data_IF_417783450949
#
_entry.id   IF_417783450949
#
_cell.length_a   1.000
_cell.length_b   1.000
_cell.length_c   1.000
_cell.angle_alpha   90.00
_cell.angle_beta   90.00
_cell.angle_gamma   90.00
#
_symmetry.space_group_name_H-M   'P 1'
#
loop_
_entity.id
_entity.type
_entity.pdbx_description
1 polymer ?
#
# COMPACT_ATOMS: atom_id res chain seq x y z
N UNK A 1 16.65 9.10 11.82
CA UNK A 1 16.62 8.03 11.60
C UNK A 1 15.34 7.35 12.23
N UNK A 2 14.08 6.98 11.56
CA UNK A 2 12.89 6.67 11.71
C UNK A 2 13.05 5.23 12.02
N UNK A 3 13.38 4.51 13.42
CA UNK A 3 13.50 3.27 13.85
C UNK A 3 11.86 2.63 13.62
N UNK A 4 11.53 1.75 12.65
CA UNK A 4 10.48 0.62 12.96
C UNK A 4 10.63 -0.10 13.84
N UNK A 5 9.95 0.49 15.24
CA UNK A 5 9.88 -0.46 16.56
C UNK A 5 8.71 -0.64 16.49
N UNK A 6 8.42 -1.85 16.15
CA UNK A 6 7.27 -2.65 16.16
C UNK A 6 6.87 -4.09 15.88
N UNK A 7 6.00 -4.98 15.78
CA UNK A 7 6.08 -6.14 14.94
C UNK A 7 6.02 -6.29 13.99
N UNK A 8 5.54 -5.34 12.96
CA UNK A 8 5.53 -5.44 11.42
C UNK A 8 6.91 -4.61 11.16
N UNK A 9 7.77 -4.07 11.68
CA UNK A 9 9.24 -3.78 11.19
C UNK A 9 10.50 -4.91 11.38
N UNK A 10 9.71 -5.76 13.00
CA UNK A 10 10.42 -6.98 12.88
C UNK A 10 9.97 -7.94 11.83
N UNK A 11 9.08 -7.92 11.23
CA UNK A 11 8.74 -8.99 10.23
C UNK A 11 9.07 -8.13 8.99
N UNK A 12 9.24 -7.08 8.60
CA UNK A 12 9.99 -6.64 7.61
C UNK A 12 11.15 -7.18 7.89
N UNK A 13 12.00 -6.85 8.97
CA UNK A 13 13.74 -6.96 8.79
C UNK A 13 13.94 -8.79 8.49
N UNK A 14 12.97 -9.42 9.18
CA UNK A 14 13.00 -10.42 9.53
C UNK A 14 12.75 -11.41 7.61
N UNK A 15 12.37 -10.80 6.86
CA UNK A 15 12.17 -11.55 5.51
C UNK A 15 12.68 -10.66 4.42
N UNK A 16 13.75 -9.50 4.86
CA UNK A 16 14.37 -9.01 4.16
C UNK A 16 13.23 -7.69 3.09
N UNK A 17 12.50 -7.37 3.30
CA UNK A 17 11.57 -6.64 3.00
C UNK A 17 12.17 -5.08 2.91
N UNK A 18 12.55 -4.30 1.41
CA UNK A 18 12.67 -2.58 1.27
C UNK A 18 11.68 -1.73 1.29
N UNK A 19 10.16 -2.70 1.05
CA UNK A 19 8.90 -1.98 1.44
C UNK A 19 8.66 -0.54 2.56
N UNK A 20 8.50 0.20 2.70
CA UNK A 20 8.17 1.45 3.10
C UNK A 20 6.74 1.18 4.30
N UNK A 21 7.10 0.85 5.50
CA UNK A 21 6.14 0.61 6.64
C UNK A 21 5.94 1.81 7.25
N UNK A 22 4.32 2.27 8.01
CA UNK A 22 4.19 3.45 8.60
C UNK A 22 2.94 3.13 9.56
N UNK A 23 3.69 3.41 10.78
CA UNK A 23 2.34 3.41 11.71
C UNK A 23 1.54 5.22 11.52
N UNK A 24 0.62 4.92 11.70
CA UNK A 24 -0.48 5.88 11.43
C UNK A 24 -0.32 7.02 12.46
N UNK A 25 -0.08 8.41 11.79
CA UNK A 25 0.12 9.16 13.51
C UNK A 25 -1.11 9.56 13.56
N UNK A 26 -2.10 9.40 13.25
CA UNK A 26 -3.40 9.73 13.33
C UNK A 26 -4.53 8.75 12.79
N UNK A 27 -6.05 8.86 12.65
CA UNK A 27 -6.22 7.88 12.45
C UNK A 27 -6.88 7.93 10.45
N UNK A 28 -6.62 6.98 9.96
CA UNK A 28 -6.77 6.96 8.46
C UNK A 28 -8.04 7.05 8.35
N UNK A 29 -8.66 7.92 7.14
CA UNK A 29 -10.14 8.25 6.91
C UNK A 29 -10.62 6.67 6.24
N UNK A 30 -12.10 6.67 7.04
CA UNK A 30 -12.91 5.26 6.44
C UNK A 30 -12.82 5.33 4.82
N UNK A 31 -12.63 6.12 3.97
CA UNK A 31 -13.00 5.61 2.83
C UNK A 31 -11.93 5.71 2.07
N UNK A 32 -10.97 5.44 2.52
CA UNK A 32 -9.53 5.39 2.19
C UNK A 32 -9.41 3.51 2.74
N UNK A 33 -9.34 2.95 4.24
CA UNK A 33 -8.78 1.94 4.51
C UNK A 33 -10.24 0.92 5.93
N UNK A 34 -11.56 1.63 5.48
CA UNK A 34 -12.55 1.31 6.10
C UNK A 34 -13.34 0.28 5.68
N UNK A 35 -14.09 -0.70 6.50
CA UNK A 35 -15.33 -1.92 6.02
C UNK A 35 -14.87 -3.27 5.45
N UNK A 36 -13.12 -3.26 5.52
CA UNK A 36 -13.05 -4.85 5.11
C UNK A 36 -11.06 -5.25 5.56
N UNK A 37 -10.79 -6.23 5.76
CA UNK A 37 -9.35 -6.44 5.96
C UNK A 37 -9.16 -7.61 5.17
N UNK A 38 -8.49 -7.73 3.91
CA UNK A 38 -7.04 -6.83 3.47
C UNK A 38 -8.05 -5.72 2.82
N UNK A 39 -7.48 -4.93 2.95
CA UNK A 39 -7.62 -3.58 1.52
C UNK A 39 -6.78 -2.91 0.75
N UNK A 40 -6.91 -2.75 -0.47
CA UNK A 40 -5.57 -2.08 -0.98
C UNK A 40 -6.21 -0.52 -1.88
N UNK A 41 -5.31 0.16 -1.89
CA UNK A 41 -5.85 1.68 -2.41
C UNK A 41 -4.58 2.13 -3.56
N UNK A 42 -5.11 2.70 -4.19
CA UNK A 42 -3.85 3.15 -5.51
C UNK A 42 -4.25 4.62 -5.52
N UNK A 43 -3.75 5.55 -5.35
CA UNK A 43 -3.61 7.09 -5.68
C UNK A 43 -2.37 7.70 -7.08
N UNK A 44 -2.91 8.25 -7.41
CA UNK A 44 -2.45 9.13 -8.36
C UNK A 44 -1.37 9.75 -7.80
N UNK A 45 -0.58 10.30 -9.15
CA UNK A 45 0.32 11.85 -8.75
C UNK A 45 0.05 13.05 -7.68
N UNK A 46 -1.43 12.81 -8.53
CA UNK A 46 -2.29 14.28 -7.46
C UNK A 46 -2.32 13.94 -6.44
N UNK A 47 -2.60 12.60 -5.55
CA UNK A 47 -3.02 12.34 -4.47
C UNK A 47 -4.54 11.66 -4.44
N UNK A 48 -5.18 11.70 -5.74
CA UNK A 48 -6.63 11.19 -6.13
C UNK A 48 -6.54 9.60 -5.65
N UNK A 49 -7.62 9.21 -5.24
CA UNK A 49 -7.79 7.39 -5.30
C UNK A 49 -8.26 7.19 -6.80
N UNK A 50 -7.96 6.49 -7.18
CA UNK A 50 -7.98 5.78 -8.86
C UNK A 50 -8.30 4.38 -8.28
N UNK A 51 -8.07 3.89 -7.56
CA UNK A 51 -8.37 2.82 -7.21
C UNK A 51 -8.61 2.11 -5.77
N UNK A 52 -9.82 1.11 -5.71
CA UNK A 52 -9.50 0.48 -4.20
C UNK A 52 -10.29 -0.62 -4.34
N UNK A 53 -10.01 -1.65 -3.64
CA UNK A 53 -10.15 -2.96 -3.71
C UNK A 53 -10.48 -3.81 -2.70
N UNK A 54 -11.07 -5.00 -1.78
CA UNK A 54 -11.63 -5.09 -1.21
C UNK A 54 -11.90 -6.54 -0.90
N UNK A 55 -10.03 -7.18 -1.39
CA UNK A 55 -10.02 -8.48 -1.48
C UNK A 55 -8.84 -8.89 -1.46
N UNK A 56 -8.15 -10.10 -0.69
CA UNK A 56 -7.22 -10.42 -1.11
C UNK A 56 -7.01 -10.67 -2.87
N UNK A 57 -5.91 -10.35 -3.77
CA UNK A 57 -5.47 -9.80 -4.91
C UNK A 57 -4.40 -11.03 -5.16
N UNK A 58 -4.43 -11.36 -6.59
CA UNK A 58 -2.66 -12.12 -6.82
C UNK A 58 -1.95 -10.63 -6.90
N UNK A 59 -1.13 -10.31 -6.48
CA UNK A 59 -0.26 -9.42 -6.29
C UNK A 59 0.92 -9.65 -7.05
N UNK A 60 0.87 -11.10 -8.10
CA UNK A 60 2.00 -11.50 -8.86
C UNK A 60 1.54 -11.34 -9.91
N UNK A 61 -0.11 -11.43 -10.12
CA UNK A 61 -0.51 -11.43 -11.76
C UNK A 61 0.99 -10.10 -12.51
N UNK A 62 1.23 -9.95 -13.88
CA UNK A 62 1.87 -9.19 -14.84
C UNK A 62 1.12 -8.33 -15.00
N UNK A 63 -0.15 -8.10 -15.35
CA UNK A 63 -1.18 -7.25 -15.32
C UNK A 63 -0.85 -6.21 -14.28
N UNK A 64 -0.25 -6.33 -12.96
CA UNK A 64 -0.99 -5.34 -11.89
C UNK A 64 0.60 -4.40 -12.07
N UNK A 65 1.71 -5.19 -12.29
CA UNK A 65 3.03 -4.31 -12.75
C UNK A 65 2.63 -3.77 -13.66
N UNK A 66 1.85 -4.28 -14.95
CA UNK A 66 1.63 -3.19 -16.11
C UNK A 66 0.57 -2.08 -15.40
N UNK A 67 -0.20 -2.13 -14.78
CA UNK A 67 -1.28 -0.89 -14.44
C UNK A 67 -0.35 0.19 -13.53
N UNK A 68 0.82 -0.44 -12.85
CA UNK A 68 1.78 0.44 -11.80
C UNK A 68 2.12 0.78 -12.69
N UNK A 69 3.22 0.49 -13.68
CA UNK A 69 3.94 1.02 -14.26
C UNK A 69 3.38 2.46 -15.56
N UNK A 70 2.11 2.43 -16.12
CA UNK A 70 1.30 3.15 -16.54
C UNK A 70 0.35 4.48 -15.79
N UNK A 71 0.30 4.25 -14.50
CA UNK A 71 0.48 4.58 -13.46
C UNK A 71 1.79 5.95 -13.41
N UNK A 72 2.57 5.18 -12.87
CA UNK A 72 3.92 5.93 -12.65
C UNK A 72 4.50 6.93 -13.63
N UNK A 73 3.65 6.49 -14.98
CA UNK A 73 4.52 6.90 -16.13
C UNK A 73 3.36 8.24 -16.83
N UNK A 74 1.77 8.65 -16.28
CA UNK A 74 1.45 8.95 -16.33
C UNK A 74 1.64 10.38 -15.74
N UNK A 75 1.19 11.45 -16.34
CA UNK A 75 1.16 12.83 -15.88
C UNK A 75 0.17 13.63 -15.30
#
# INVERSE_FOLDING_TARGET
MWTLNGKSGAFMQANNYDVLVYVPARTIPSDFLGGAIPITVVLDKSGVMIARMEDGRDYTNPEILRALNELGESN
#
